data_IF_801103673592
#
_entry.id   IF_801103673592
#
_cell.length_a   1.000
_cell.length_b   1.000
_cell.length_c   1.000
_cell.angle_alpha   90.00
_cell.angle_beta   90.00
_cell.angle_gamma   90.00
#
_symmetry.space_group_name_H-M   'P 1'
#
loop_
_entity.id
_entity.type
_entity.pdbx_description
1 polymer ?
#
# COMPACT_ATOMS: atom_id res chain seq x y z
N UNK A 1 -20.13 -30.85 -15.92
CA UNK A 1 -19.19 -30.45 -16.54
C UNK A 1 -19.78 -28.68 -15.21
N UNK A 2 -18.97 -28.56 -14.70
CA UNK A 2 -18.76 -27.34 -13.36
C UNK A 2 -17.63 -27.48 -13.33
N UNK A 3 -16.80 -26.45 -14.42
CA UNK A 3 -15.41 -25.97 -14.33
C UNK A 3 -16.18 -24.73 -13.56
N UNK A 4 -15.64 -24.14 -12.49
CA UNK A 4 -15.42 -22.48 -12.24
C UNK A 4 -15.31 -21.70 -13.39
N UNK A 5 -16.11 -20.53 -13.09
CA UNK A 5 -15.85 -19.74 -14.68
C UNK A 5 -14.38 -18.91 -14.06
N UNK A 6 -13.86 -18.95 -15.18
CA UNK A 6 -12.41 -18.33 -14.75
C UNK A 6 -12.64 -16.78 -14.58
N UNK A 7 -12.70 -16.50 -13.16
CA UNK A 7 -12.87 -14.69 -13.47
C UNK A 7 -13.23 -14.46 -11.94
N UNK A 8 -14.00 -15.82 -11.07
CA UNK A 8 -13.86 -15.54 -9.22
C UNK A 8 -12.43 -15.63 -8.68
N UNK A 9 -11.71 -14.99 -9.01
CA UNK A 9 -10.18 -14.36 -8.41
C UNK A 9 -11.22 -13.57 -7.21
N UNK A 10 -10.73 -13.94 -5.84
CA UNK A 10 -11.24 -12.82 -4.78
C UNK A 10 -10.76 -11.26 -4.92
N UNK A 11 -12.08 -10.40 -6.12
CA UNK A 11 -11.70 -9.23 -6.29
C UNK A 11 -11.83 -8.51 -4.92
N UNK A 12 -10.57 -7.13 -4.88
CA UNK A 12 -11.01 -6.57 -3.75
C UNK A 12 -12.53 -5.96 -3.54
N UNK A 13 -13.06 -5.70 -2.98
CA UNK A 13 -14.38 -5.07 -2.56
C UNK A 13 -14.32 -3.86 -1.68
N UNK A 14 -15.50 -3.26 -1.71
CA UNK A 14 -15.73 -2.19 -1.05
C UNK A 14 -15.75 -2.05 0.40
N UNK A 15 -16.21 -3.00 0.90
CA UNK A 15 -15.81 -3.71 2.91
C UNK A 15 -14.18 -3.73 2.73
N UNK A 16 -13.73 -4.43 1.81
CA UNK A 16 -11.93 -4.63 1.97
C UNK A 16 -11.34 -3.20 2.27
N UNK A 17 -12.21 -2.04 1.50
CA UNK A 17 -11.12 -0.65 1.28
C UNK A 17 -11.89 0.04 2.41
N UNK A 18 -12.88 -0.10 3.26
CA UNK A 18 -13.55 0.06 4.82
C UNK A 18 -12.80 -0.07 5.62
N UNK A 19 -12.51 -1.63 5.75
CA UNK A 19 -11.77 -2.26 6.82
C UNK A 19 -9.96 -1.46 6.75
N UNK A 20 -9.67 -1.40 5.09
CA UNK A 20 -8.15 -0.48 5.21
C UNK A 20 -8.68 1.10 6.02
N UNK A 21 -9.24 1.49 5.74
CA UNK A 21 -9.64 2.61 6.27
C UNK A 21 -9.55 2.71 7.89
N UNK A 22 -10.82 2.04 8.69
CA UNK A 22 -10.59 1.68 9.64
C UNK A 22 -9.01 1.64 10.26
N UNK A 23 -8.18 0.92 9.68
CA UNK A 23 -6.83 0.33 9.87
C UNK A 23 -5.91 1.67 10.04
N UNK A 24 -5.91 2.45 8.86
CA UNK A 24 -5.09 3.77 9.14
C UNK A 24 -5.64 4.83 9.97
N UNK A 25 -6.91 4.71 10.38
CA UNK A 25 -7.72 5.59 11.32
C UNK A 25 -7.82 5.77 12.70
N UNK A 26 -6.38 3.88 12.59
CA UNK A 26 -6.45 3.36 14.25
C UNK A 26 -8.03 3.31 14.83
N UNK A 27 -9.25 2.66 14.04
CA UNK A 27 -10.30 2.63 15.00
C UNK A 27 -10.80 1.26 14.35
N UNK A 28 -9.73 0.17 14.43
CA UNK A 28 -9.87 -1.37 14.39
C UNK A 28 -10.03 -2.16 14.99
N UNK A 29 -9.96 -2.06 16.22
CA UNK A 29 -9.86 -2.37 17.71
C UNK A 29 -8.92 -3.01 18.05
N UNK A 30 -7.61 -2.94 17.61
CA UNK A 30 -6.61 -3.58 17.45
C UNK A 30 -5.74 -3.24 18.61
N UNK A 31 -4.53 -3.96 18.89
CA UNK A 31 -3.40 -3.19 19.89
C UNK A 31 -3.43 -1.90 19.27
N UNK A 32 -2.58 -0.80 20.59
CA UNK A 32 -2.29 0.62 20.42
C UNK A 32 -0.93 0.45 19.60
N UNK A 33 -0.67 1.67 18.80
CA UNK A 33 -0.36 1.79 17.97
C UNK A 33 1.46 2.54 18.54
N UNK A 34 2.12 2.10 18.28
CA UNK A 34 3.53 2.49 19.31
C UNK A 34 4.48 3.71 17.93
N UNK A 35 4.55 4.71 18.35
CA UNK A 35 5.66 5.52 17.27
C UNK A 35 6.74 5.39 17.19
N UNK A 36 7.34 4.67 16.23
CA UNK A 36 9.17 4.75 16.35
C UNK A 36 9.77 5.62 15.65
N UNK A 37 8.95 6.29 14.63
CA UNK A 37 9.46 7.67 13.78
C UNK A 37 8.35 8.97 13.81
N UNK A 38 9.39 9.98 13.62
CA UNK A 38 9.07 11.08 13.98
C UNK A 38 10.05 11.91 12.83
N UNK A 39 10.02 12.26 11.90
CA UNK A 39 10.91 12.96 11.19
C UNK A 39 10.39 14.25 10.00
N UNK A 40 10.99 15.49 10.23
CA UNK A 40 10.44 16.65 9.69
C UNK A 40 11.42 17.68 8.90
N UNK A 41 11.18 18.02 7.13
CA UNK A 41 11.58 18.91 6.62
C UNK A 41 10.89 20.30 6.27
N UNK A 42 11.36 21.16 6.35
CA UNK A 42 10.37 22.14 5.66
C UNK A 42 9.80 21.72 4.90
N UNK A 43 9.60 20.90 4.01
CA UNK A 43 8.57 20.60 2.68
C UNK A 43 7.64 18.95 3.36
N UNK A 44 8.57 18.50 4.32
CA UNK A 44 8.13 16.87 4.64
C UNK A 44 7.51 17.02 5.44
N UNK A 45 6.57 15.79 6.30
CA UNK A 45 6.49 15.12 7.30
C UNK A 45 6.54 13.55 7.25
N UNK A 46 7.25 13.20 7.78
CA UNK A 46 6.70 11.86 8.25
C UNK A 46 7.04 10.90 9.79
N UNK A 47 6.29 10.70 9.72
CA UNK A 47 6.31 9.44 10.78
C UNK A 47 5.41 8.14 10.70
N UNK A 48 6.35 7.31 11.61
CA UNK A 48 5.99 5.71 11.70
C UNK A 48 5.55 5.14 12.99
N UNK A 49 4.48 4.20 12.61
CA UNK A 49 4.08 3.63 13.84
C UNK A 49 4.28 2.23 13.81
N UNK A 50 4.86 1.24 14.83
CA UNK A 50 4.30 -0.08 14.88
C UNK A 50 3.71 -0.78 15.93
N UNK A 51 3.14 -1.77 15.84
CA UNK A 51 2.31 -2.60 16.85
C UNK A 51 2.59 -4.09 16.86
N UNK A 52 2.71 -4.93 17.61
CA UNK A 52 2.82 -6.53 17.54
C UNK A 52 1.28 -7.07 18.13
N UNK A 53 0.42 -7.87 17.41
CA UNK A 53 -0.67 -8.21 17.68
C UNK A 53 -0.38 -9.56 18.20
N UNK A 54 -1.21 -9.95 19.15
CA UNK A 54 -0.99 -11.28 19.78
C UNK A 54 -1.33 -12.72 18.44
N UNK A 55 -1.98 -12.21 17.38
CA UNK A 55 -1.92 -13.22 16.34
C UNK A 55 -1.30 -12.75 14.86
N UNK A 56 -0.33 -12.80 14.48
CA UNK A 56 -0.01 -12.67 12.86
C UNK A 56 1.51 -11.44 12.80
N UNK A 57 2.14 -11.50 11.83
CA UNK A 57 3.05 -10.88 11.85
C UNK A 57 2.93 -9.22 12.26
N UNK A 58 4.13 -8.74 12.82
CA UNK A 58 4.40 -7.15 13.39
C UNK A 58 3.31 -6.26 12.25
N UNK A 59 3.03 -5.04 12.76
CA UNK A 59 2.06 -4.27 11.79
C UNK A 59 2.76 -2.99 11.55
N UNK A 60 2.81 -2.51 10.64
CA UNK A 60 3.75 -0.94 10.58
C UNK A 60 2.37 0.13 9.96
N UNK A 61 2.50 1.45 10.53
CA UNK A 61 1.99 2.20 9.93
C UNK A 61 2.56 3.59 9.90
N UNK A 62 2.47 4.20 8.67
CA UNK A 62 2.91 5.39 8.35
C UNK A 62 1.88 6.21 7.81
N UNK A 63 2.69 8.05 8.01
CA UNK A 63 1.63 8.95 7.38
C UNK A 63 2.91 9.89 6.82
N UNK A 64 2.80 10.44 6.15
CA UNK A 64 3.80 11.24 4.83
C UNK A 64 2.54 12.28 4.98
N UNK A 65 3.19 13.26 5.07
CA UNK A 65 2.31 14.75 4.57
C UNK A 65 3.08 15.54 3.55
N UNK A 66 3.20 15.99 2.48
CA UNK A 66 3.81 16.75 1.43
C UNK A 66 3.03 18.03 1.07
N UNK A 67 3.84 18.58 1.73
CA UNK A 67 3.34 20.55 1.79
C UNK A 67 2.92 21.18 0.36
N UNK A 68 4.00 20.59 -0.93
CA UNK A 68 4.22 21.11 -1.99
C UNK A 68 3.45 20.23 -3.27
N UNK A 69 2.59 19.19 -2.89
CA UNK A 69 1.80 18.48 -3.88
C UNK A 69 0.62 18.09 -3.63
N UNK A 70 -0.28 18.27 -4.62
CA UNK A 70 -1.28 17.36 -4.49
C UNK A 70 -1.36 16.02 -4.25
N UNK A 71 -3.13 15.51 -3.73
CA UNK A 71 -3.47 14.11 -3.35
C UNK A 71 -3.55 13.44 -5.19
N UNK A 72 -3.63 14.28 -5.80
CA UNK A 72 -4.08 13.54 -7.58
C UNK A 72 -2.38 13.21 -7.80
N UNK A 73 -1.64 14.11 -7.71
CA UNK A 73 0.20 13.64 -7.99
C UNK A 73 0.67 12.77 -7.13
N UNK A 74 0.59 12.61 -5.92
CA UNK A 74 1.02 12.01 -5.14
C UNK A 74 0.27 10.67 -4.98
N UNK A 75 -1.17 10.26 -5.84
CA UNK A 75 -1.63 8.99 -6.15
C UNK A 75 -0.93 8.46 -7.82
N UNK A 76 -0.94 9.69 -8.78
CA UNK A 76 -0.16 9.34 -9.89
C UNK A 76 1.09 8.80 -9.81
N UNK A 77 1.93 9.45 -9.33
CA UNK A 77 3.04 9.24 -8.71
C UNK A 77 3.40 7.83 -8.07
N UNK A 78 2.80 7.57 -7.08
CA UNK A 78 2.64 6.28 -6.34
C UNK A 78 2.12 4.51 -7.33
N UNK A 79 1.07 5.13 -8.40
CA UNK A 79 1.12 4.24 -9.05
C UNK A 79 1.25 4.25 -10.75
N UNK A 80 2.84 5.17 -10.86
CA UNK A 80 3.70 4.88 -12.20
C UNK A 80 4.68 3.29 -12.00
N UNK A 81 3.87 2.83 -12.14
CA UNK A 81 5.27 1.54 -11.69
C UNK A 81 6.38 1.11 -12.89
N UNK A 82 6.12 2.28 -13.74
CA UNK A 82 7.80 2.38 -15.33
C UNK A 82 8.60 3.47 -14.97
N UNK A 83 7.94 4.47 -14.09
CA UNK A 83 9.09 5.78 -13.53
C UNK A 83 9.29 4.92 -12.02
N UNK A 84 8.47 4.14 -11.30
CA UNK A 84 9.41 3.68 -10.14
C UNK A 84 10.80 3.46 -10.03
N UNK A 85 11.26 2.84 -11.34
CA UNK A 85 12.24 2.41 -11.53
C UNK A 85 13.92 3.22 -11.46
N UNK A 86 13.30 4.57 -11.49
CA UNK A 86 13.98 5.74 -11.73
C UNK A 86 14.06 6.14 -10.37
N UNK A 87 13.57 5.70 -9.06
CA UNK A 87 13.17 6.60 -7.61
C UNK A 87 13.15 5.75 -6.49
N UNK A 88 13.15 4.71 -6.54
CA UNK A 88 12.93 3.56 -5.76
C UNK A 88 13.87 2.56 -5.38
N UNK A 89 15.19 3.54 -5.11
CA UNK A 89 16.33 2.55 -4.86
C UNK A 89 16.19 1.25 -3.79
N UNK A 90 14.59 0.82 -3.62
CA UNK A 90 14.90 -0.74 -3.33
C UNK A 90 14.31 -1.38 -4.22
N UNK A 91 13.78 -0.99 -5.06
CA UNK A 91 13.17 -1.88 -6.35
C UNK A 91 14.83 -2.56 -7.42
N UNK A 92 14.85 -3.62 -7.13
CA UNK A 92 16.04 -4.34 -8.14
C UNK A 92 14.96 -4.60 -9.92
N UNK A 93 13.97 -4.63 -9.52
CA UNK A 93 12.84 -5.28 -10.61
C UNK A 93 11.35 -5.13 -10.63
N UNK A 94 10.45 -4.52 -11.54
CA UNK A 94 9.36 -4.16 -11.42
C UNK A 94 8.86 -4.95 -12.64
N UNK A 95 7.67 -5.55 -12.88
CA UNK A 95 6.99 -6.24 -13.95
C UNK A 95 5.72 -6.63 -13.65
N UNK A 96 4.88 -5.89 -14.49
CA UNK A 96 3.09 -6.36 -14.64
C UNK A 96 3.22 -7.95 -15.35
N UNK A 97 2.55 -8.92 -14.48
CA UNK A 97 2.36 -10.12 -15.62
C UNK A 97 1.10 -10.20 -15.95
N UNK A 98 -0.20 -10.05 -15.50
CA UNK A 98 -1.59 -9.76 -16.13
C UNK A 98 -1.89 -8.74 -15.64
N UNK A 99 -3.07 -8.28 -16.51
CA UNK A 99 -4.12 -7.09 -16.17
C UNK A 99 -5.72 -7.26 -16.60
N UNK A 100 -6.38 -7.19 -16.01
CA UNK A 100 -7.93 -7.22 -15.94
C UNK A 100 -8.07 -5.83 -16.47
N UNK A 101 -8.77 -5.78 -18.25
CA UNK A 101 -8.98 -4.23 -17.89
C UNK A 101 -10.57 -3.60 -17.93
N UNK A 102 -11.45 -4.73 -16.96
CA UNK A 102 -12.31 -4.98 -16.58
C UNK A 102 -12.36 -4.18 -15.15
N UNK A 103 -11.59 -4.90 -14.11
CA UNK A 103 -11.52 -4.85 -13.21
C UNK A 103 -10.30 -3.66 -12.92
N UNK A 104 -9.54 -3.85 -13.11
CA UNK A 104 -8.31 -2.79 -12.92
C UNK A 104 -7.26 -4.13 -12.41
N UNK A 105 -7.51 -4.45 -11.78
CA UNK A 105 -6.83 -5.85 -11.27
C UNK A 105 -5.10 -6.37 -11.40
N UNK A 106 -4.67 -6.07 -11.38
CA UNK A 106 -3.40 -6.31 -11.72
C UNK A 106 -2.47 -7.16 -10.95
N UNK A 107 -1.52 -8.58 -11.69
CA UNK A 107 -0.85 -9.39 -11.37
C UNK A 107 0.85 -8.65 -11.02
N UNK A 108 1.17 -8.54 -9.98
CA UNK A 108 2.56 -7.68 -10.39
C UNK A 108 4.13 -8.32 -9.52
N UNK A 109 4.83 -8.55 -10.28
CA UNK A 109 5.94 -9.19 -9.80
C UNK A 109 7.04 -8.36 -9.76
N UNK A 110 7.47 -7.65 -7.94
CA UNK A 110 8.88 -6.81 -7.58
C UNK A 110 9.52 -7.85 -6.96
N UNK A 111 10.83 -7.05 -7.26
CA UNK A 111 12.17 -8.36 -6.77
C UNK A 111 12.53 -6.23 -5.62
N UNK A 112 12.75 -6.75 -4.80
CA UNK A 112 13.50 -5.75 -3.62
C UNK A 112 14.76 -6.01 -2.80
N UNK A 113 15.50 -4.87 -2.74
CA UNK A 113 16.94 -5.59 -2.00
C UNK A 113 16.58 -6.02 -0.35
N UNK A 114 17.68 -6.91 -0.45
CA UNK A 114 17.32 -7.14 1.61
C UNK A 114 18.22 -5.99 2.25
#
# INVERSE_FOLDING_TARGET
NNSPEPGKLDAVTSEDAEHLCQLVEGRDGGPVWTQILDRSTPTMLYQAWHRDPEIGPPQYRSRTVFEDATPELVRDFFWDDDFRSNWDDMLIRCKTLEECPITGTMVVHWIRKV
#
